data_IF_766537378953
#
_entry.id   IF_766537378953
#
_cell.length_a   1.000
_cell.length_b   1.000
_cell.length_c   1.000
_cell.angle_alpha   90.00
_cell.angle_beta   90.00
_cell.angle_gamma   90.00
#
_symmetry.space_group_name_H-M   'P 1'
#
loop_
_entity.id
_entity.type
_entity.pdbx_description
1 polymer ?
#
# COMPACT_ATOMS: atom_id res chain seq x y z
N UNK A 1 30.25 49.13 -44.28
CA UNK A 1 30.60 47.89 -43.55
C UNK A 1 29.51 47.75 -42.37
N UNK A 2 29.09 46.54 -42.28
CA UNK A 2 27.88 46.24 -41.56
C UNK A 2 27.84 45.13 -40.71
N UNK A 3 28.15 45.54 -39.89
CA UNK A 3 28.66 44.25 -38.32
C UNK A 3 27.51 43.58 -37.91
N UNK A 4 27.53 42.25 -38.30
CA UNK A 4 26.13 41.64 -38.45
C UNK A 4 26.36 40.80 -37.07
N UNK A 5 25.41 41.10 -35.79
CA UNK A 5 25.62 40.46 -34.72
C UNK A 5 25.08 39.05 -34.55
N UNK A 6 25.68 38.14 -34.43
CA UNK A 6 24.79 36.62 -34.21
C UNK A 6 24.48 36.24 -32.93
N UNK A 7 23.30 36.50 -32.58
CA UNK A 7 22.99 36.10 -31.31
C UNK A 7 22.71 34.20 -31.16
N UNK A 8 24.06 34.06 -30.63
CA UNK A 8 23.67 32.56 -30.45
C UNK A 8 22.35 32.54 -28.78
N UNK A 9 21.74 31.77 -29.12
CA UNK A 9 20.70 31.22 -28.42
C UNK A 9 21.25 30.10 -27.85
N UNK A 10 22.18 30.10 -26.78
CA UNK A 10 22.03 28.64 -25.82
C UNK A 10 20.75 28.09 -24.82
N UNK A 11 19.85 27.47 -25.65
CA UNK A 11 19.16 26.99 -25.36
C UNK A 11 19.28 25.34 -24.10
N UNK A 12 19.54 25.76 -22.91
CA UNK A 12 20.24 25.51 -21.51
C UNK A 12 18.68 24.67 -21.41
N UNK A 13 18.26 22.99 -21.79
CA UNK A 13 17.16 22.12 -22.01
C UNK A 13 17.64 21.74 -20.42
N UNK A 14 16.89 22.13 -19.39
CA UNK A 14 16.73 21.52 -18.28
C UNK A 14 15.74 20.13 -18.46
N UNK A 15 17.03 19.73 -18.07
CA UNK A 15 16.34 17.33 -17.88
C UNK A 15 15.70 17.71 -16.78
N UNK A 16 14.25 17.94 -16.54
CA UNK A 16 13.73 17.82 -15.51
C UNK A 16 13.95 16.21 -15.35
N UNK A 17 14.78 15.25 -14.44
CA UNK A 17 14.79 14.40 -13.60
C UNK A 17 13.70 13.84 -13.02
N UNK A 18 12.77 13.53 -12.93
CA UNK A 18 11.43 13.06 -12.25
C UNK A 18 12.61 11.99 -10.94
N UNK A 19 12.51 13.27 -10.36
CA UNK A 19 13.26 12.78 -8.87
C UNK A 19 12.08 11.43 -8.27
N UNK A 20 12.61 9.98 -8.82
CA UNK A 20 12.33 8.97 -8.32
C UNK A 20 11.78 9.22 -6.24
N UNK A 21 10.60 9.14 -5.91
CA UNK A 21 10.33 9.57 -5.07
C UNK A 21 10.78 8.64 -3.72
N UNK A 22 11.81 8.75 -2.87
CA UNK A 22 12.26 7.79 -2.29
C UNK A 22 11.53 7.15 -1.04
N UNK A 23 10.06 6.67 -0.90
CA UNK A 23 9.40 6.15 0.27
C UNK A 23 10.27 5.30 1.25
N UNK A 24 10.34 6.12 2.28
CA UNK A 24 10.58 5.72 3.40
C UNK A 24 10.76 4.25 3.72
N UNK A 25 11.22 3.03 4.07
CA UNK A 25 11.54 1.78 4.05
C UNK A 25 11.20 1.35 5.56
N UNK A 26 9.76 0.53 5.70
CA UNK A 26 9.33 0.17 6.99
C UNK A 26 9.71 -1.33 7.08
N UNK A 27 9.99 -1.57 8.71
CA UNK A 27 10.19 -2.61 9.02
C UNK A 27 8.74 -3.17 10.26
N UNK A 28 8.29 -2.36 10.29
CA UNK A 28 6.77 -2.73 11.11
C UNK A 28 5.64 -1.89 10.91
N UNK A 29 4.12 -2.18 10.99
CA UNK A 29 2.99 -1.21 10.88
C UNK A 29 2.51 -1.17 12.13
N UNK A 30 1.82 -0.11 13.09
CA UNK A 30 1.05 -0.59 13.78
C UNK A 30 -0.35 -0.47 13.53
N UNK A 31 -1.46 -0.90 13.92
CA UNK A 31 -3.09 -0.88 14.17
C UNK A 31 -3.48 0.04 15.36
N UNK A 32 -3.89 1.03 14.90
CA UNK A 32 -4.59 1.69 16.13
C UNK A 32 -5.77 2.62 16.12
N UNK A 33 -6.20 3.48 17.19
CA UNK A 33 -7.69 3.82 17.02
C UNK A 33 -8.75 3.28 17.69
N UNK A 34 -9.64 3.30 16.77
CA UNK A 34 -10.75 2.51 17.83
C UNK A 34 -10.51 1.03 17.76
N UNK A 35 -9.98 0.92 18.50
CA UNK A 35 -9.50 -0.85 18.93
C UNK A 35 -8.93 -0.41 20.39
N UNK A 36 -9.57 -1.69 20.84
CA UNK A 36 -9.75 -2.42 22.51
C UNK A 36 -7.42 -2.40 23.00
N UNK A 37 -6.59 -2.57 22.01
CA UNK A 37 -5.34 -2.88 22.09
C UNK A 37 -4.21 -2.77 20.89
N UNK A 38 -3.74 -1.83 20.87
CA UNK A 38 -2.92 -1.69 20.01
C UNK A 38 -2.00 -2.47 19.26
N UNK A 39 -1.93 -2.95 17.96
CA UNK A 39 -0.81 -4.08 17.25
C UNK A 39 -0.28 -3.35 16.65
N UNK A 40 0.96 -3.77 16.78
CA UNK A 40 2.06 -3.73 16.21
C UNK A 40 3.14 -5.04 15.15
N UNK A 41 2.88 -5.29 13.83
CA UNK A 41 3.17 -5.91 13.55
C UNK A 41 4.53 -6.24 12.46
N UNK A 42 5.86 -7.00 12.53
CA UNK A 42 6.91 -6.66 12.20
C UNK A 42 6.75 -7.63 10.64
N UNK A 43 7.78 -7.30 9.89
CA UNK A 43 8.60 -8.38 8.82
C UNK A 43 8.16 -9.68 9.24
N UNK A 44 8.47 -10.11 10.25
CA UNK A 44 9.17 -11.32 10.94
C UNK A 44 7.82 -12.00 11.26
N UNK A 45 6.45 -10.62 11.80
CA UNK A 45 5.65 -11.60 12.27
C UNK A 45 4.42 -12.17 11.13
N UNK A 46 5.06 -11.41 10.03
CA UNK A 46 3.98 -12.11 8.31
C UNK A 46 4.01 -13.32 8.01
N UNK A 47 5.34 -14.22 8.73
CA UNK A 47 5.43 -15.23 8.50
C UNK A 47 4.67 -16.52 9.22
N UNK A 48 3.93 -16.08 10.52
CA UNK A 48 2.76 -16.91 11.06
C UNK A 48 1.45 -16.51 10.51
N UNK A 49 1.42 -16.12 9.83
CA UNK A 49 0.08 -16.15 8.68
C UNK A 49 0.00 -16.86 7.89
N UNK A 50 -0.87 -17.11 7.32
CA UNK A 50 -1.03 -18.10 6.03
C UNK A 50 -0.53 -17.57 5.31
N UNK A 51 0.35 -17.86 4.13
CA UNK A 51 0.84 -17.43 3.10
C UNK A 51 0.23 -17.99 1.73
N UNK A 52 -0.35 -16.82 0.82
CA UNK A 52 -1.18 -17.40 -0.33
C UNK A 52 0.00 -17.00 -1.58
N UNK A 53 0.12 -17.20 -2.34
CA UNK A 53 0.62 -17.18 -4.12
C UNK A 53 -0.26 -16.75 -4.68
N UNK A 54 0.53 -15.89 -5.18
CA UNK A 54 -0.50 -15.31 -6.83
C UNK A 54 0.72 -15.00 -7.90
N UNK A 55 0.25 -15.69 -9.38
CA UNK A 55 1.35 -15.48 -10.23
C UNK A 55 1.71 -14.16 -10.31
N UNK A 56 0.73 -13.45 -10.96
CA UNK A 56 1.27 -12.07 -11.04
C UNK A 56 0.25 -10.78 -11.13
N UNK A 57 0.40 -9.64 -10.63
CA UNK A 57 0.08 -8.64 -10.00
C UNK A 57 -0.25 -7.57 -11.19
N UNK A 58 -0.81 -7.14 -12.14
CA UNK A 58 -0.29 -5.75 -12.96
C UNK A 58 -0.45 -4.88 -12.21
N UNK A 59 0.18 -3.63 -11.40
CA UNK A 59 0.28 -2.30 -10.89
C UNK A 59 -0.43 -1.80 -12.54
N UNK A 60 -1.36 -0.64 -12.42
CA UNK A 60 -2.02 -0.01 -13.34
C UNK A 60 -1.27 1.79 -12.53
N UNK A 61 -1.77 2.58 -13.21
CA UNK A 61 -1.67 4.32 -12.65
C UNK A 61 -3.17 4.80 -12.39
N UNK A 62 -3.61 5.82 -11.88
CA UNK A 62 -4.91 6.33 -11.90
C UNK A 62 -5.73 6.23 -13.17
N UNK A 63 -5.20 6.38 -14.59
CA UNK A 63 -5.96 5.75 -16.00
C UNK A 63 -5.87 4.33 -16.22
N UNK A 64 -5.53 3.40 -15.21
CA UNK A 64 -5.83 2.21 -15.31
C UNK A 64 -4.75 1.84 -16.56
N UNK A 65 -3.44 2.94 -17.11
CA UNK A 65 -2.51 2.13 -17.44
C UNK A 65 -1.28 1.34 -16.68
N UNK A 66 -1.25 -0.14 -17.63
CA UNK A 66 0.21 -0.55 -17.11
C UNK A 66 1.61 -0.05 -16.50
N UNK A 67 1.69 0.21 -15.35
CA UNK A 67 2.78 0.47 -14.93
C UNK A 67 4.40 -0.63 -14.62
N UNK A 68 3.78 -1.54 -13.94
CA UNK A 68 4.96 -2.69 -13.94
C UNK A 68 3.74 -3.77 -13.74
N UNK A 69 4.52 -5.34 -13.40
CA UNK A 69 3.96 -6.17 -12.82
C UNK A 69 5.08 -6.58 -11.70
N UNK A 70 4.13 -7.12 -10.77
CA UNK A 70 4.83 -7.85 -9.90
C UNK A 70 5.03 -9.72 -10.06
N UNK A 71 5.42 -10.34 -10.20
CA UNK A 71 5.45 -11.63 -10.21
C UNK A 71 5.87 -12.30 -9.66
N UNK A 72 5.25 -13.52 -9.26
CA UNK A 72 5.36 -15.23 -8.12
C UNK A 72 5.88 -14.14 -6.93
N UNK A 73 4.73 -13.74 -6.58
CA UNK A 73 4.00 -13.05 -5.14
C UNK A 73 4.11 -13.77 -4.36
N UNK A 74 4.36 -13.73 -3.21
CA UNK A 74 3.85 -14.24 -1.51
C UNK A 74 3.76 -13.11 -0.98
N UNK A 75 2.39 -13.52 -0.23
CA UNK A 75 1.92 -12.45 0.48
C UNK A 75 0.85 -13.17 1.56
N UNK A 76 0.47 -11.89 2.34
CA UNK A 76 -0.66 -12.16 3.76
C UNK A 76 -1.86 -11.30 3.50
N UNK A 77 -3.47 -12.04 3.81
CA UNK A 77 -4.65 -11.69 3.95
C UNK A 77 -4.63 -10.20 5.02
N UNK A 78 -4.51 -8.92 4.13
CA UNK A 78 -4.71 -8.19 5.92
C UNK A 78 -5.82 -8.18 6.61
N UNK A 79 -6.86 -9.00 6.17
CA UNK A 79 -8.03 -9.58 6.69
C UNK A 79 -7.48 -10.69 8.10
N UNK A 80 -6.70 -11.42 7.75
CA UNK A 80 -6.44 -12.42 8.35
C UNK A 80 -5.55 -11.50 9.40
N UNK A 81 -4.99 -10.59 9.50
CA UNK A 81 -3.72 -9.87 10.69
C UNK A 81 -4.95 -9.31 10.97
N UNK A 82 -6.11 -8.37 10.69
CA UNK A 82 -7.22 -7.24 11.12
C UNK A 82 -7.70 -8.44 12.06
N UNK A 83 -8.33 -9.69 11.95
CA UNK A 83 -8.92 -10.67 13.11
C UNK A 83 -8.14 -10.91 14.23
N UNK A 84 -7.09 -10.29 14.43
CA UNK A 84 -6.37 -10.35 15.30
C UNK A 84 -6.12 -9.03 16.50
N UNK A 85 -6.96 -8.01 15.75
CA UNK A 85 -7.40 -7.09 16.67
C UNK A 85 -8.76 -6.97 17.01
N UNK A 86 -8.72 -6.75 17.90
CA UNK A 86 -10.74 -6.25 18.46
C UNK A 86 -10.63 -4.82 18.04
N UNK A 87 -11.76 -4.24 17.65
CA UNK A 87 -12.25 -3.05 17.20
C UNK A 87 -13.05 -2.96 18.63
N UNK A 88 -12.93 -1.34 19.22
CA UNK A 88 -13.89 -0.76 20.12
C UNK A 88 -14.82 -0.47 19.56
N UNK A 89 -16.12 -1.51 20.04
CA UNK A 89 -17.01 -1.22 19.64
C UNK A 89 -18.49 -1.65 20.43
N UNK A 90 -19.31 -1.13 20.62
CA UNK A 90 -20.71 -1.31 21.28
C UNK A 90 -20.94 -2.28 21.34
N UNK A 91 -21.62 -2.76 20.06
CA UNK A 91 -22.34 -4.11 19.49
C UNK A 91 -21.59 -4.23 18.27
N UNK A 92 -21.96 -5.72 17.53
CA UNK A 92 -21.42 -6.18 16.30
C UNK A 92 -22.09 -4.89 14.70
N UNK A 93 -23.27 -4.89 15.40
CA UNK A 93 -23.88 -3.80 14.41
C UNK A 93 -23.50 -2.85 13.88
N UNK A 94 -22.61 -1.83 14.78
CA UNK A 94 -22.03 -1.01 14.55
C UNK A 94 -20.87 -1.29 13.84
N UNK A 95 -20.13 -2.28 13.37
CA UNK A 95 -19.24 -2.76 13.13
C UNK A 95 -19.04 -1.96 11.55
N UNK A 96 -20.27 -1.65 10.95
CA UNK A 96 -20.61 -1.40 9.50
C UNK A 96 -19.82 0.17 9.28
N UNK A 97 -20.25 0.87 10.19
CA UNK A 97 -19.63 2.31 10.25
C UNK A 97 -18.57 2.56 10.56
N UNK A 98 -17.38 1.13 10.71
CA UNK A 98 -15.87 1.74 10.88
C UNK A 98 -15.03 1.36 9.35
N UNK A 99 -14.48 2.19 9.68
CA UNK A 99 -13.29 1.90 8.16
C UNK A 99 -11.67 2.42 8.58
N UNK A 100 -10.80 1.23 7.97
CA UNK A 100 -9.37 1.44 8.02
C UNK A 100 -8.50 1.99 7.34
N UNK A 101 -8.05 3.42 7.67
CA UNK A 101 -7.15 4.28 6.98
C UNK A 101 -6.04 3.73 6.97
N UNK A 102 -5.26 2.58 5.88
CA UNK A 102 -3.54 2.15 5.42
C UNK A 102 -2.91 3.34 5.29
N UNK A 103 -1.78 3.98 6.00
CA UNK A 103 -0.95 5.29 5.85
C UNK A 103 0.07 4.16 5.91
N UNK A 104 0.80 4.92 4.39
CA UNK A 104 2.34 4.88 4.01
C UNK A 104 3.57 5.98 4.50
N UNK A 105 4.71 5.88 4.66
CA UNK A 105 5.58 6.75 5.30
C UNK A 105 6.14 7.66 4.46
N UNK A 106 5.50 7.79 3.35
CA UNK A 106 5.33 9.00 2.86
C UNK A 106 3.78 9.92 2.80
N UNK A 107 2.84 9.83 3.99
CA UNK A 107 1.71 9.66 4.28
C UNK A 107 0.75 9.54 2.90
N UNK A 108 0.87 8.41 1.84
CA UNK A 108 -0.46 7.94 0.85
C UNK A 108 -1.00 7.24 1.77
N UNK A 109 -2.66 7.58 1.50
CA UNK A 109 -3.30 6.76 2.10
C UNK A 109 -4.24 6.25 1.39
N UNK A 110 -4.75 5.33 2.05
CA UNK A 110 -5.85 4.49 1.59
C UNK A 110 -7.21 3.88 2.24
N UNK A 111 -8.53 3.72 2.02
CA UNK A 111 -9.47 3.63 2.78
C UNK A 111 -9.60 2.14 2.32
N UNK A 112 -10.29 1.20 3.35
CA UNK A 112 -10.95 0.46 3.31
C UNK A 112 -12.60 0.05 4.43
N UNK A 113 -13.17 0.25 4.09
CA UNK A 113 -14.85 0.10 4.91
C UNK A 113 -14.88 -1.27 5.72
N UNK A 114 -14.61 -1.67 6.92
CA UNK A 114 -15.21 -3.02 7.14
C UNK A 114 -15.65 -3.78 6.52
N UNK A 115 -17.17 -3.58 6.19
CA UNK A 115 -17.64 -4.15 5.26
C UNK A 115 -16.93 -4.91 4.12
N UNK A 116 -15.82 -4.25 3.40
CA UNK A 116 -15.38 -4.20 2.44
C UNK A 116 -13.55 -5.49 2.51
N UNK A 117 -13.56 -5.00 3.74
CA UNK A 117 -12.44 -6.58 4.35
C UNK A 117 -13.11 -7.75 4.96
N UNK A 118 -14.29 -7.16 5.61
CA UNK A 118 -15.21 -8.80 6.67
C UNK A 118 -16.16 -9.45 5.43
N UNK A 119 -16.86 -8.64 5.09
CA UNK A 119 -18.15 -8.85 4.55
C UNK A 119 -18.16 -8.87 2.87
N UNK A 120 -17.05 -8.83 2.20
CA UNK A 120 -17.35 -9.00 0.73
C UNK A 120 -16.05 -9.30 0.00
N UNK A 121 -15.76 -9.11 -0.93
CA UNK A 121 -14.91 -10.45 -2.13
C UNK A 121 -13.95 -10.01 -1.95
N UNK A 122 -13.50 -8.37 -1.56
CA UNK A 122 -12.40 -7.52 -1.85
C UNK A 122 -12.26 -8.28 -0.10
N UNK A 123 -12.16 -8.14 0.96
CA UNK A 123 -11.14 -8.88 1.86
C UNK A 123 -10.54 -10.22 1.41
N UNK A 124 -10.41 -11.37 0.51
CA UNK A 124 -10.51 -12.34 -0.10
C UNK A 124 -9.43 -12.21 -0.79
N UNK A 125 -8.91 -10.54 -1.09
CA UNK A 125 -7.78 -10.31 -1.81
C UNK A 125 -6.93 -9.24 -1.20
N UNK A 126 -7.09 -8.65 -0.81
CA UNK A 126 -6.26 -7.54 -0.04
C UNK A 126 -5.35 -7.85 0.61
N UNK A 127 -3.77 -7.81 0.15
CA UNK A 127 -3.06 -8.55 0.65
C UNK A 127 -2.07 -7.91 1.20
N UNK A 128 -0.83 -8.20 2.35
CA UNK A 128 0.26 -7.57 2.49
C UNK A 128 1.63 -8.24 2.11
N UNK A 129 2.22 -7.63 1.37
CA UNK A 129 3.31 -8.43 0.10
C UNK A 129 4.22 -8.97 1.54
N UNK A 130 4.76 -10.22 1.00
CA UNK A 130 5.93 -10.95 1.78
C UNK A 130 7.12 -11.33 0.88
N UNK A 131 6.74 -11.77 -0.30
CA UNK A 131 8.49 -11.39 -0.90
C UNK A 131 7.55 -11.52 -2.33
N UNK A 132 8.73 -11.37 -3.59
CA UNK A 132 8.17 -10.65 -5.24
C UNK A 132 9.61 -11.24 -5.73
N UNK A 133 9.17 -12.07 -6.99
CA UNK A 133 10.01 -12.44 -7.83
C UNK A 133 11.17 -14.01 -6.87
N UNK A 134 10.75 -14.22 -5.83
CA UNK A 134 11.34 -15.04 -4.67
C UNK A 134 12.67 -13.87 -3.91
N UNK A 135 12.07 -12.83 -3.79
CA UNK A 135 13.12 -11.98 -2.87
C UNK A 135 11.98 -11.70 -2.01
N UNK A 136 12.65 -11.65 -0.30
CA UNK A 136 11.54 -11.50 0.30
C UNK A 136 11.43 -9.96 0.53
N UNK A 137 10.51 -9.56 1.08
CA UNK A 137 10.02 -7.81 1.58
C UNK A 137 11.04 -7.22 1.97
N UNK A 138 11.55 -7.79 2.97
CA UNK A 138 12.91 -7.21 3.31
C UNK A 138 14.01 -6.71 2.99
N UNK A 139 13.70 -7.51 1.18
CA UNK A 139 15.18 -6.74 0.24
C UNK A 139 14.31 -5.58 -0.75
N UNK A 140 13.02 -5.30 -0.51
CA UNK A 140 12.53 -4.16 -1.33
C UNK A 140 13.08 -2.85 -0.81
N UNK A 141 12.75 -1.59 -1.58
CA UNK A 141 12.93 -0.85 -1.41
C UNK A 141 12.63 0.30 -0.14
N UNK A 142 10.85 -0.39 -0.48
CA UNK A 142 9.77 -0.09 1.01
C UNK A 142 9.71 -0.85 1.85
N UNK A 143 10.28 -1.92 2.09
CA UNK A 143 9.71 -3.29 2.64
C UNK A 143 8.48 -3.38 2.34
N UNK A 144 7.35 -2.97 3.73
CA UNK A 144 6.21 -3.52 4.18
C UNK A 144 5.09 -2.83 2.58
N UNK A 145 4.26 -3.29 1.68
CA UNK A 145 3.60 -2.89 1.08
C UNK A 145 2.07 -3.31 0.88
N UNK A 146 1.38 -2.87 0.63
CA UNK A 146 -0.19 -3.58 0.84
C UNK A 146 -0.32 -3.71 -0.62
N UNK A 147 -1.47 -3.97 -1.53
CA UNK A 147 -2.23 -4.12 -2.18
C UNK A 147 -3.54 -4.75 -2.66
N UNK A 148 -3.95 -4.36 -3.86
CA UNK A 148 -5.40 -4.95 -3.67
C UNK A 148 -5.87 -5.44 -5.17
N UNK A 149 -5.71 -6.65 -6.00
CA UNK A 149 -5.14 -6.89 -6.95
C UNK A 149 -6.48 -6.77 -7.71
N UNK A 150 -7.97 -6.92 -6.99
CA UNK A 150 -9.09 -6.87 -7.39
C UNK A 150 -9.48 -5.50 -7.88
N UNK A 151 -9.10 -4.81 -7.58
CA UNK A 151 -9.49 -3.07 -8.23
C UNK A 151 -9.05 -2.98 -9.39
N UNK A 152 -9.77 -2.08 -10.10
CA UNK A 152 -9.36 -2.04 -11.22
C UNK A 152 -8.30 -1.13 -11.74
N UNK A 153 -8.24 -0.08 -11.16
CA UNK A 153 -6.60 0.74 -10.81
C UNK A 153 -5.92 0.30 -9.56
N UNK A 154 -4.99 -0.77 -9.85
CA UNK A 154 -4.20 -1.63 -8.71
C UNK A 154 -3.39 -0.31 -7.82
N UNK A 155 -3.21 0.64 -8.86
CA UNK A 155 -2.20 1.84 -8.03
C UNK A 155 -2.74 2.34 -7.01
N UNK A 156 -3.89 2.61 -7.47
CA UNK A 156 -4.72 3.51 -6.43
C UNK A 156 -4.82 2.68 -4.89
N UNK A 157 -4.46 1.50 -4.63
CA UNK A 157 -4.46 0.86 -3.43
C UNK A 157 -3.40 0.26 -2.97
N UNK A 158 -2.52 0.66 -3.74
CA UNK A 158 -1.25 0.09 -3.93
C UNK A 158 0.02 1.34 -2.86
N UNK A 159 0.39 0.60 -1.83
CA UNK A 159 0.41 1.11 -0.53
C UNK A 159 1.63 0.79 -0.05
N UNK A 160 3.23 1.47 -0.29
CA UNK A 160 4.53 0.77 -0.20
C UNK A 160 4.94 1.51 0.68
N UNK A 161 5.86 1.10 1.49
CA UNK A 161 5.80 1.32 3.19
C UNK A 161 5.07 1.78 3.81
N UNK A 162 3.98 0.90 3.87
CA UNK A 162 3.49 0.98 4.93
C UNK A 162 3.62 0.67 6.86
N UNK A 163 3.23 1.88 7.20
CA UNK A 163 3.84 2.33 8.44
C UNK A 163 2.43 1.84 9.48
N UNK A 164 1.45 2.30 9.15
CA UNK A 164 -0.11 2.67 9.94
C UNK A 164 -1.21 2.56 9.27
N UNK A 165 -2.12 1.40 10.78
CA UNK A 165 -3.48 1.70 10.05
C UNK A 165 -3.96 1.68 11.23
N UNK A 166 -5.12 3.31 10.87
CA UNK A 166 -5.96 3.53 11.66
C UNK A 166 -7.49 3.14 11.73
N UNK A 167 -8.04 2.76 12.70
CA UNK A 167 -9.46 2.27 12.50
C UNK A 167 -10.33 3.38 13.43
N UNK A 168 -10.81 3.84 12.32
CA UNK A 168 -11.98 4.70 12.33
C UNK A 168 -13.50 4.83 12.44
N UNK A 169 -14.52 5.48 13.20
CA UNK A 169 -15.60 5.21 13.00
C UNK A 169 -16.30 6.49 12.30
N UNK A 170 -17.22 6.39 11.38
CA UNK A 170 -18.21 7.08 11.20
C UNK A 170 -19.03 7.86 12.21
N UNK A 171 -18.99 9.39 11.90
CA UNK A 171 -19.52 10.14 12.86
C UNK A 171 -21.15 10.77 12.04
#
# INVERSE_FOLDING_TARGET
MKLVLLFVFVVAGLALSAQKENIPATENFTIEGKVKKELTVSLADLSSYKSHSIDSIVITNHLGERRSTLKKVKAVLLKDILDKVEIDSETPKVLSEYYFVCIASDNYKVVFSWNEIFNNATGKSVYIITSVDGKPASTSDSRIALVSPKDQMTGRRYVKGMQKIVVERVR
#
